data_IF_458814560588
#
_entry.id   IF_458814560588
#
_cell.length_a   1.000
_cell.length_b   1.000
_cell.length_c   1.000
_cell.angle_alpha   90.00
_cell.angle_beta   90.00
_cell.angle_gamma   90.00
#
_symmetry.space_group_name_H-M   'P 1'
#
loop_
_entity.id
_entity.type
_entity.pdbx_description
1 polymer ?
#
# COMPACT_ATOMS: atom_id res chain seq x y z
N UNK A 1 45.96 2.12 22.44
CA UNK A 1 45.09 2.62 23.55
C UNK A 1 44.14 3.41 23.21
N UNK A 2 42.75 2.77 22.73
CA UNK A 2 41.63 1.97 22.99
C UNK A 2 41.12 1.83 22.28
N UNK A 3 40.86 0.18 21.59
CA UNK A 3 39.36 -0.47 21.59
C UNK A 3 38.32 -0.21 20.60
N UNK A 4 38.27 -0.57 19.71
CA UNK A 4 36.86 -0.42 18.65
C UNK A 4 36.86 -1.87 18.01
N UNK A 5 37.00 -3.02 18.84
CA UNK A 5 36.56 -4.14 18.40
C UNK A 5 35.68 -4.90 19.04
N UNK A 6 34.09 -4.85 18.47
CA UNK A 6 33.07 -5.90 18.78
C UNK A 6 32.56 -6.57 17.80
N UNK A 7 32.95 -7.16 17.15
CA UNK A 7 32.28 -8.46 16.14
C UNK A 7 31.82 -9.26 17.28
N UNK A 8 30.33 -9.57 16.88
CA UNK A 8 29.71 -10.69 17.69
C UNK A 8 29.17 -11.47 16.82
N UNK A 9 29.87 -12.75 15.90
CA UNK A 9 29.05 -13.67 15.13
C UNK A 9 28.82 -14.55 16.69
N UNK A 10 27.20 -15.00 16.28
CA UNK A 10 27.18 -16.41 17.40
C UNK A 10 25.93 -17.22 16.07
N UNK A 11 26.63 -18.39 15.63
CA UNK A 11 26.52 -19.24 14.92
C UNK A 11 25.20 -20.17 15.91
N UNK A 12 24.36 -20.31 15.10
CA UNK A 12 23.58 -21.76 15.03
C UNK A 12 23.90 -22.39 13.78
N UNK A 13 24.32 -24.03 14.02
CA UNK A 13 24.13 -24.96 12.73
C UNK A 13 23.05 -25.20 12.83
N UNK A 14 23.37 -25.42 11.24
CA UNK A 14 22.06 -26.18 10.52
C UNK A 14 22.18 -27.45 10.60
N UNK A 15 21.98 -28.67 11.58
CA UNK A 15 22.28 -29.91 11.36
C UNK A 15 21.26 -30.45 9.73
N UNK A 16 21.77 -30.83 9.23
CA UNK A 16 21.61 -31.49 8.02
C UNK A 16 20.85 -32.99 8.25
N UNK A 17 19.57 -33.54 7.89
CA UNK A 17 19.39 -34.62 8.18
C UNK A 17 18.44 -34.51 6.57
N UNK A 18 19.53 -35.58 6.32
CA UNK A 18 19.25 -35.74 4.96
C UNK A 18 18.17 -37.57 5.28
N UNK A 19 16.94 -37.56 4.20
CA UNK A 19 16.17 -38.77 3.74
C UNK A 19 14.90 -39.25 5.07
N UNK A 20 13.96 -39.16 4.42
CA UNK A 20 12.72 -40.07 4.28
C UNK A 20 12.28 -40.31 3.25
N UNK A 21 11.90 -41.14 2.86
CA UNK A 21 11.09 -41.43 1.51
C UNK A 21 9.13 -41.09 1.48
N UNK A 22 8.91 -40.66 0.18
CA UNK A 22 7.12 -40.33 0.22
C UNK A 22 6.69 -41.50 -0.33
N UNK A 23 5.82 -41.74 0.20
CA UNK A 23 4.81 -43.12 -0.21
C UNK A 23 3.81 -42.17 -1.79
N UNK A 24 3.94 -42.81 -2.85
CA UNK A 24 3.35 -42.64 -3.79
C UNK A 24 1.69 -42.88 -3.49
N UNK A 25 0.58 -41.67 -3.81
CA UNK A 25 -0.65 -41.72 -3.23
C UNK A 25 -1.01 -41.78 -5.13
N UNK A 26 -1.51 -43.06 -4.88
CA UNK A 26 -2.63 -43.05 -6.26
C UNK A 26 -3.51 -41.89 -6.63
N UNK A 27 -3.21 -41.87 -8.32
CA UNK A 27 -4.36 -40.87 -8.67
C UNK A 27 -6.33 -41.17 -8.70
N UNK A 28 -6.76 -41.34 -7.93
CA UNK A 28 -8.36 -41.47 -8.07
C UNK A 28 -9.22 -40.48 -8.67
N UNK A 29 -9.20 -40.70 -10.32
CA UNK A 29 -9.97 -39.74 -10.86
C UNK A 29 -11.16 -39.75 -10.67
N UNK A 30 -11.95 -38.23 -10.19
CA UNK A 30 -13.52 -38.04 -9.67
C UNK A 30 -14.10 -38.25 -10.95
N UNK A 31 -15.30 -38.99 -10.12
CA UNK A 31 -16.68 -38.91 -11.45
C UNK A 31 -17.21 -38.15 -12.01
N UNK A 32 -17.46 -38.27 -13.18
CA UNK A 32 -18.37 -37.14 -14.02
C UNK A 32 -19.66 -36.84 -13.48
N UNK A 33 -19.92 -35.78 -12.70
CA UNK A 33 -21.09 -35.41 -11.96
C UNK A 33 -21.76 -34.66 -13.47
N UNK A 34 -23.06 -35.70 -13.45
CA UNK A 34 -24.23 -35.07 -14.43
C UNK A 34 -24.77 -33.77 -14.10
N UNK A 35 -24.72 -33.18 -15.01
CA UNK A 35 -25.46 -31.87 -14.85
C UNK A 35 -27.24 -32.15 -15.17
N UNK A 36 -27.66 -31.72 -13.64
CA UNK A 36 -28.89 -31.45 -13.83
C UNK A 36 -29.75 -30.28 -13.79
N UNK A 37 -30.10 -30.19 -15.01
CA UNK A 37 -30.67 -28.81 -15.32
C UNK A 37 -32.42 -29.08 -14.36
N UNK A 38 -32.11 -27.82 -13.53
CA UNK A 38 -33.05 -27.62 -12.91
C UNK A 38 -33.45 -26.14 -13.56
N UNK A 39 -34.29 -25.78 -14.18
CA UNK A 39 -34.96 -25.16 -14.31
C UNK A 39 -36.32 -24.55 -12.77
N UNK A 40 -35.61 -23.06 -12.51
CA UNK A 40 -36.54 -22.93 -11.57
C UNK A 40 -36.56 -20.90 -11.93
N UNK A 41 -37.57 -20.76 -12.48
CA UNK A 41 -38.03 -19.50 -12.95
C UNK A 41 -38.81 -18.93 -12.32
N UNK A 42 -38.19 -17.97 -11.22
CA UNK A 42 -38.52 -17.62 -9.83
C UNK A 42 -37.97 -15.92 -10.54
N UNK A 43 -38.97 -15.33 -11.06
CA UNK A 43 -39.36 -13.38 -10.77
C UNK A 43 -38.82 -13.01 -9.26
N UNK A 44 -37.50 -12.58 -9.03
CA UNK A 44 -37.38 -11.47 -8.41
C UNK A 44 -36.74 -10.36 -8.70
N UNK A 45 -36.41 -10.38 -10.08
CA UNK A 45 -35.76 -9.04 -10.23
C UNK A 45 -36.83 -7.23 -9.78
N UNK A 46 -36.26 -7.34 -8.43
CA UNK A 46 -36.77 -5.32 -7.88
C UNK A 46 -36.24 -5.52 -6.42
N UNK A 47 -34.92 -6.19 -6.62
CA UNK A 47 -34.07 -4.85 -5.46
C UNK A 47 -32.64 -5.06 -5.72
N UNK A 48 -31.91 -4.86 -7.10
CA UNK A 48 -31.00 -4.51 -7.37
C UNK A 48 -30.66 -2.60 -7.25
N UNK A 49 -30.84 -2.18 -6.32
CA UNK A 49 -30.67 -1.15 -6.05
C UNK A 49 -29.15 -0.67 -6.62
N UNK A 50 -28.65 -0.03 -7.34
CA UNK A 50 -27.77 0.47 -8.60
C UNK A 50 -26.80 1.39 -7.52
N UNK A 51 -26.17 0.94 -7.08
CA UNK A 51 -25.04 2.08 -5.73
C UNK A 51 -24.07 2.41 -6.59
N UNK A 52 -23.47 2.30 -7.89
CA UNK A 52 -22.83 3.35 -8.91
C UNK A 52 -23.47 4.93 -9.43
N UNK A 53 -23.40 5.58 -8.64
CA UNK A 53 -24.22 6.91 -9.02
C UNK A 53 -23.49 7.25 -10.37
N UNK A 54 -24.68 6.96 -11.82
CA UNK A 54 -24.43 7.11 -12.96
C UNK A 54 -24.11 8.85 -13.19
N UNK A 55 -22.73 8.93 -12.95
CA UNK A 55 -22.77 11.35 -12.99
C UNK A 55 -23.36 11.47 -14.34
N UNK A 56 -24.43 11.95 -14.36
CA UNK A 56 -24.81 13.08 -15.67
C UNK A 56 -24.76 14.02 -15.26
N UNK A 57 -23.31 14.79 -14.83
CA UNK A 57 -22.99 16.07 -15.81
C UNK A 57 -22.38 17.37 -14.60
N UNK A 58 -21.57 18.49 -15.06
CA UNK A 58 -21.00 18.36 -16.42
C UNK A 58 -19.30 18.58 -16.28
N UNK A 59 -18.34 18.13 -17.21
CA UNK A 59 -17.24 18.84 -17.43
C UNK A 59 -17.75 18.65 -19.24
N UNK A 60 -17.59 19.74 -19.72
CA UNK A 60 -18.18 19.55 -21.08
C UNK A 60 -17.14 21.06 -21.30
N UNK A 61 -15.77 20.43 -21.48
CA UNK A 61 -14.57 21.22 -20.84
C UNK A 61 -14.67 21.85 -19.51
N UNK A 62 -13.49 22.38 -19.16
CA UNK A 62 -13.67 22.00 -17.74
C UNK A 62 -14.58 23.20 -16.78
N UNK A 63 -15.65 22.61 -17.14
CA UNK A 63 -16.92 23.41 -16.22
C UNK A 63 -17.07 21.89 -15.20
N UNK A 64 -16.12 21.33 -14.43
CA UNK A 64 -15.75 20.84 -13.48
C UNK A 64 -17.35 20.42 -12.52
N UNK A 65 -17.50 19.39 -12.02
CA UNK A 65 -18.15 19.06 -10.72
C UNK A 65 -18.01 17.55 -10.38
N UNK A 66 -16.97 17.51 -10.42
CA UNK A 66 -16.01 16.30 -10.10
C UNK A 66 -15.58 16.58 -8.57
N UNK A 67 -15.83 15.30 -7.63
CA UNK A 67 -14.91 15.20 -6.24
C UNK A 67 -13.53 15.54 -6.63
N UNK A 68 -13.19 16.07 -6.14
CA UNK A 68 -11.30 16.04 -6.42
C UNK A 68 -10.63 16.97 -7.62
N UNK A 69 -11.68 17.68 -8.16
CA UNK A 69 -11.52 18.67 -9.41
C UNK A 69 -9.78 19.91 -9.33
N UNK A 70 -8.88 19.96 -9.92
CA UNK A 70 -7.93 20.23 -9.22
C UNK A 70 -8.02 21.81 -10.24
N UNK A 71 -7.38 23.09 -9.72
CA UNK A 71 -7.18 23.95 -9.89
C UNK A 71 -5.69 25.09 -9.85
N UNK A 72 -5.61 25.86 -11.29
CA UNK A 72 -4.15 26.15 -11.66
C UNK A 72 -4.07 27.93 -10.72
N UNK A 73 -3.35 28.19 -11.13
CA UNK A 73 -2.70 29.47 -10.54
C UNK A 73 -3.96 30.71 -10.59
N UNK A 74 -4.55 30.67 -11.66
CA UNK A 74 -5.90 31.65 -11.85
C UNK A 74 -6.96 31.44 -11.01
N UNK A 75 -7.42 30.06 -10.45
CA UNK A 75 -8.67 29.67 -9.67
C UNK A 75 -9.33 29.01 -10.75
N UNK A 76 -8.83 28.92 -11.50
CA UNK A 76 -9.79 28.03 -12.80
C UNK A 76 -9.94 26.56 -12.72
N UNK A 77 -10.83 25.80 -12.32
CA UNK A 77 -10.95 24.46 -11.90
C UNK A 77 -11.04 23.70 -13.12
N UNK A 78 -10.62 22.26 -12.96
CA UNK A 78 -11.07 21.29 -14.05
C UNK A 78 -11.04 19.82 -13.20
N UNK A 79 -11.56 19.39 -13.92
CA UNK A 79 -11.78 17.96 -14.30
C UNK A 79 -10.90 17.73 -14.14
N UNK A 80 -10.37 15.96 -14.25
CA UNK A 80 -9.20 15.21 -14.04
C UNK A 80 -8.70 14.60 -15.61
N UNK A 81 -10.09 14.83 -16.77
CA UNK A 81 -9.37 14.74 -17.55
C UNK A 81 -9.11 16.33 -18.30
N UNK A 82 -9.93 17.29 -17.98
CA UNK A 82 -8.75 18.83 -18.63
C UNK A 82 -8.09 19.30 -18.27
N UNK A 83 -7.24 18.52 -16.96
CA UNK A 83 -6.10 19.10 -16.03
C UNK A 83 -5.10 18.25 -16.92
N UNK A 84 -5.44 17.20 -17.20
CA UNK A 84 -4.06 16.09 -18.09
C UNK A 84 -3.73 16.85 -19.92
N UNK A 85 -5.56 17.30 -19.81
CA UNK A 85 -5.36 17.60 -21.44
C UNK A 85 -4.52 19.26 -21.63
N UNK A 86 -4.75 20.19 -20.46
CA UNK A 86 -4.25 21.37 -20.75
C UNK A 86 -2.47 21.15 -19.85
N UNK A 87 -2.63 20.53 -19.11
CA UNK A 87 -1.02 20.45 -17.97
C UNK A 87 -0.18 19.09 -18.68
N UNK A 88 -1.00 18.40 -19.52
CA UNK A 88 0.14 17.06 -20.59
C UNK A 88 1.35 18.14 -20.65
N UNK A 89 2.80 18.30 -20.81
CA UNK A 89 3.94 18.14 -21.64
C UNK A 89 2.95 18.40 -22.91
N UNK A 90 2.90 19.34 -23.52
CA UNK A 90 2.58 19.42 -25.35
C UNK A 90 3.76 18.50 -25.76
N UNK A 91 3.17 17.93 -27.08
CA UNK A 91 3.41 16.76 -27.61
C UNK A 91 4.66 17.13 -28.24
N UNK A 92 5.16 18.78 -28.25
CA UNK A 92 5.93 19.38 -28.90
C UNK A 92 6.85 19.70 -28.17
N UNK A 93 7.43 19.64 -26.86
CA UNK A 93 8.71 19.56 -26.37
C UNK A 93 9.21 18.65 -26.88
N UNK A 94 10.90 19.08 -27.36
CA UNK A 94 11.52 18.06 -27.64
C UNK A 94 11.81 17.27 -26.09
N UNK A 95 11.51 15.81 -26.38
CA UNK A 95 11.64 14.97 -25.18
C UNK A 95 13.15 14.83 -25.35
N UNK A 96 13.30 15.98 -24.05
CA UNK A 96 14.68 15.38 -23.16
C UNK A 96 14.99 13.91 -23.15
N UNK A 97 16.14 13.02 -24.01
CA UNK A 97 16.05 11.54 -23.35
C UNK A 97 15.72 11.59 -22.01
N UNK A 98 14.67 10.67 -21.65
CA UNK A 98 14.36 10.91 -20.77
C UNK A 98 14.68 9.90 -19.27
N UNK A 99 15.33 10.17 -18.58
CA UNK A 99 15.84 9.45 -17.68
C UNK A 99 15.70 8.17 -17.46
N UNK A 100 14.16 8.12 -17.25
CA UNK A 100 13.40 6.82 -17.12
C UNK A 100 13.78 6.08 -18.58
N UNK A 101 14.28 6.38 -19.63
CA UNK A 101 14.13 5.26 -20.81
C UNK A 101 15.91 4.39 -20.35
N UNK A 102 16.56 5.00 -19.99
CA UNK A 102 18.00 4.75 -19.48
C UNK A 102 17.69 3.56 -18.37
N UNK A 103 16.53 4.10 -17.43
CA UNK A 103 16.62 3.17 -16.08
C UNK A 103 15.36 2.09 -16.95
N UNK A 104 14.88 2.18 -17.66
CA UNK A 104 14.24 1.20 -18.31
C UNK A 104 14.98 0.09 -19.02
N UNK A 105 15.77 0.59 -20.08
CA UNK A 105 16.99 -0.47 -19.95
C UNK A 105 17.58 -1.22 -19.57
N UNK A 106 17.99 -0.63 -18.33
CA UNK A 106 18.73 -0.85 -17.10
C UNK A 106 18.26 -1.97 -16.65
N UNK A 107 16.52 -1.81 -16.12
CA UNK A 107 15.88 -2.79 -15.37
C UNK A 107 14.63 -3.03 -16.08
N UNK A 108 14.81 -3.35 -17.51
CA UNK A 108 13.83 -4.09 -18.74
C UNK A 108 13.94 -5.56 -18.07
N UNK A 109 14.73 -6.05 -17.28
CA UNK A 109 14.34 -7.92 -17.25
C UNK A 109 13.49 -8.06 -15.90
N UNK A 110 13.67 -6.75 -14.66
CA UNK A 110 12.96 -6.95 -13.61
C UNK A 110 11.36 -6.36 -13.96
N UNK A 111 11.65 -5.30 -14.81
CA UNK A 111 9.95 -4.62 -15.56
C UNK A 111 9.49 -5.61 -16.49
N UNK A 112 9.68 -6.88 -16.91
CA UNK A 112 9.46 -7.52 -18.46
C UNK A 112 8.74 -8.54 -16.35
N UNK A 113 9.51 -8.68 -15.61
CA UNK A 113 8.68 -9.69 -14.51
C UNK A 113 8.02 -9.50 -13.72
N UNK A 114 6.90 -8.46 -14.24
CA UNK A 114 5.51 -8.14 -13.82
C UNK A 114 4.79 -6.43 -13.86
N UNK A 115 3.76 -6.51 -14.75
CA UNK A 115 3.23 -5.43 -14.65
C UNK A 115 2.52 -5.50 -13.30
N UNK A 116 2.07 -4.49 -12.56
CA UNK A 116 0.99 -3.93 -11.71
C UNK A 116 -0.19 -4.72 -11.89
N UNK A 117 -0.35 -5.31 -10.59
CA UNK A 117 -1.83 -6.05 -10.93
C UNK A 117 -2.89 -5.17 -10.57
N UNK A 118 -4.07 -5.41 -10.60
CA UNK A 118 -5.66 -4.40 -10.33
C UNK A 118 -6.51 -5.53 -9.84
N UNK A 119 -6.44 -4.68 -8.40
CA UNK A 119 -7.37 -5.90 -7.37
C UNK A 119 -8.67 -4.60 -7.58
N UNK A 120 -10.04 -4.98 -8.08
CA UNK A 120 -11.19 -3.76 -7.45
C UNK A 120 -11.57 -4.87 -6.55
N UNK A 121 -11.94 -5.82 -6.07
CA UNK A 121 -12.02 -6.54 -4.97
C UNK A 121 -11.06 -6.83 -4.80
N UNK A 122 -10.43 -6.92 -3.44
CA UNK A 122 -9.43 -7.30 -2.76
C UNK A 122 -9.65 -8.88 -2.35
N UNK A 123 -8.70 -9.52 -2.07
CA UNK A 123 -8.96 -11.36 -1.90
C UNK A 123 -9.33 -11.27 0.00
N UNK A 124 -9.89 -12.12 0.20
CA UNK A 124 -10.36 -12.46 1.76
C UNK A 124 -9.03 -12.62 2.17
N UNK A 125 -8.83 -12.08 3.58
CA UNK A 125 -7.63 -12.33 4.13
C UNK A 125 -7.94 -13.78 5.07
N UNK A 126 -7.15 -14.89 4.68
CA UNK A 126 -7.04 -16.65 5.62
C UNK A 126 -6.81 -16.30 6.72
N UNK A 127 -8.36 -17.40 7.23
CA UNK A 127 -7.41 -17.40 8.57
C UNK A 127 -6.14 -18.25 8.62
N UNK A 128 -5.47 -17.35 10.08
CA UNK A 128 -4.39 -17.59 10.09
C UNK A 128 -3.88 -19.06 10.55
N UNK A 129 -2.20 -19.19 10.98
CA UNK A 129 -2.30 -20.91 11.15
C UNK A 129 -1.81 -20.91 12.19
N UNK A 130 -2.44 -19.77 13.35
CA UNK A 130 -2.01 -20.07 14.97
C UNK A 130 -1.96 -19.01 15.46
N UNK A 131 -1.19 -18.84 16.61
CA UNK A 131 -1.46 -17.48 17.74
C UNK A 131 -0.71 -16.20 17.19
N UNK A 132 -1.23 -15.20 17.51
CA UNK A 132 -0.78 -13.74 16.57
C UNK A 132 0.43 -13.79 17.43
N UNK A 133 1.22 -13.40 16.20
CA UNK A 133 2.80 -12.96 16.32
C UNK A 133 2.78 -11.82 15.77
N UNK A 134 2.10 -11.03 15.48
CA UNK A 134 2.57 -9.80 14.99
C UNK A 134 3.37 -8.76 15.82
N UNK A 135 4.65 -7.80 15.47
CA UNK A 135 5.35 -7.04 15.50
C UNK A 135 4.94 -5.75 15.11
N UNK A 136 4.59 -5.08 15.56
CA UNK A 136 4.67 -3.29 15.26
C UNK A 136 5.82 -2.28 15.58
N UNK A 137 6.54 -2.07 14.96
CA UNK A 137 7.49 -1.07 15.30
C UNK A 137 6.73 0.50 14.73
N UNK A 138 7.10 1.57 15.16
CA UNK A 138 7.31 2.72 14.43
C UNK A 138 8.48 3.15 14.84
N UNK A 139 9.34 4.44 13.35
CA UNK A 139 10.03 5.16 13.64
C UNK A 139 10.14 6.67 12.56
N UNK A 140 10.83 7.16 13.20
CA UNK A 140 11.05 8.94 12.24
C UNK A 140 11.54 8.39 10.81
N UNK A 141 12.07 7.34 10.42
CA UNK A 141 12.77 6.89 9.38
C UNK A 141 12.05 6.96 7.86
N UNK A 142 12.39 7.37 6.63
CA UNK A 142 11.95 7.29 5.28
C UNK A 142 11.42 5.90 4.66
N UNK A 143 10.24 5.52 4.01
CA UNK A 143 9.85 4.41 3.85
C UNK A 143 10.86 3.61 3.21
N UNK A 144 11.61 4.28 2.46
CA UNK A 144 12.50 3.46 1.50
C UNK A 144 13.80 2.88 2.47
N UNK A 145 14.28 3.61 3.52
CA UNK A 145 15.32 3.32 4.62
C UNK A 145 14.43 2.30 5.07
N UNK A 146 13.75 2.09 5.46
CA UNK A 146 13.02 1.14 6.35
C UNK A 146 13.17 -0.23 6.06
N UNK A 147 12.73 -0.22 4.24
CA UNK A 147 12.49 -1.00 3.41
C UNK A 147 13.90 -1.47 3.06
N UNK A 148 14.79 -1.08 2.80
CA UNK A 148 16.28 -1.48 2.87
C UNK A 148 16.51 -2.28 4.02
N UNK A 149 16.27 -1.57 5.50
CA UNK A 149 16.73 -2.50 6.65
C UNK A 149 16.28 -3.72 6.59
N UNK A 150 14.51 -3.63 6.50
CA UNK A 150 14.17 -4.81 6.38
C UNK A 150 14.61 -6.04 5.30
N UNK A 151 14.64 -5.61 4.01
CA UNK A 151 14.90 -6.69 3.22
C UNK A 151 16.50 -7.12 3.27
N UNK A 152 17.42 -6.02 3.89
CA UNK A 152 19.29 -6.73 4.77
C UNK A 152 18.76 -7.71 5.72
N UNK A 153 18.09 -7.42 6.13
CA UNK A 153 18.01 -7.93 7.85
C UNK A 153 17.09 -9.78 7.67
N UNK A 154 16.19 -9.38 6.60
CA UNK A 154 15.56 -11.06 6.36
C UNK A 154 15.22 -11.47 5.30
N UNK A 155 16.76 -11.33 3.99
CA UNK A 155 16.76 -11.63 2.98
C UNK A 155 15.70 -11.80 2.02
N UNK A 156 14.48 -11.08 2.33
CA UNK A 156 13.56 -10.93 1.86
C UNK A 156 12.95 -9.51 0.92
N UNK A 157 12.21 -9.31 0.15
CA UNK A 157 11.51 -8.12 -0.41
C UNK A 157 10.65 -7.75 0.56
N UNK A 158 10.39 -6.54 1.21
CA UNK A 158 9.26 -5.78 1.93
C UNK A 158 8.13 -5.44 1.09
N UNK A 159 7.30 -4.94 1.74
CA UNK A 159 6.33 -4.63 0.97
C UNK A 159 5.91 -3.27 1.42
N UNK A 160 5.54 -2.34 0.45
CA UNK A 160 6.06 -1.24 0.84
C UNK A 160 4.30 -0.37 0.46
N UNK A 161 3.47 0.11 1.47
CA UNK A 161 1.82 0.19 1.44
C UNK A 161 2.22 1.92 1.29
N UNK A 162 1.15 2.48 0.09
CA UNK A 162 1.37 3.81 0.42
C UNK A 162 0.14 4.30 -0.15
N UNK A 163 -0.42 5.74 -0.31
CA UNK A 163 -1.53 5.95 -0.96
C UNK A 163 -1.22 7.02 -2.32
N UNK A 164 -1.95 6.94 -2.86
CA UNK A 164 -2.19 7.81 -4.65
C UNK A 164 -3.39 8.02 -4.82
N UNK A 165 -3.28 9.78 -5.35
CA UNK A 165 -4.98 9.53 -5.90
C UNK A 165 -5.40 8.83 -7.07
N UNK A 166 -6.59 9.11 -7.42
CA UNK A 166 -7.05 8.47 -9.09
C UNK A 166 -6.28 8.79 -10.27
N UNK A 167 -6.17 10.27 -9.96
CA UNK A 167 -5.71 11.08 -11.25
C UNK A 167 -4.25 11.59 -11.58
N UNK A 168 -3.43 11.77 -10.79
CA UNK A 168 -1.63 11.83 -10.93
C UNK A 168 -0.91 10.49 -10.10
N UNK A 169 -0.02 9.71 -10.79
CA UNK A 169 1.24 9.16 -10.30
C UNK A 169 2.28 10.51 -9.83
N UNK A 170 2.30 10.21 -8.62
CA UNK A 170 2.98 11.25 -7.68
C UNK A 170 2.26 12.29 -6.93
N UNK A 171 0.79 12.21 -6.94
CA UNK A 171 0.07 12.65 -6.26
C UNK A 171 -0.26 14.35 -6.66
N UNK A 172 -0.88 15.05 -5.70
CA UNK A 172 -0.83 16.98 -6.19
C UNK A 172 0.76 17.19 -6.72
N UNK A 173 1.79 17.44 -6.60
CA UNK A 173 2.89 17.72 -7.09
C UNK A 173 3.43 16.84 -7.95
N UNK A 174 3.21 15.98 -8.63
CA UNK A 174 3.54 14.61 -9.22
C UNK A 174 4.75 14.43 -8.80
N UNK A 175 5.34 13.54 -9.66
CA UNK A 175 7.00 12.93 -9.13
C UNK A 175 7.74 13.31 -8.81
N UNK A 176 8.05 15.35 -8.38
CA UNK A 176 8.67 15.85 -7.83
C UNK A 176 8.55 16.58 -6.44
N UNK A 177 6.69 15.84 -5.66
CA UNK A 177 6.74 15.97 -4.50
C UNK A 177 7.40 15.71 -3.44
N UNK A 178 7.76 16.24 -2.42
CA UNK A 178 8.67 16.00 -0.93
C UNK A 178 7.71 14.97 -0.04
N UNK A 179 6.46 14.68 -0.58
CA UNK A 179 6.30 13.56 0.35
C UNK A 179 6.68 12.27 0.13
N UNK A 180 6.16 10.76 0.37
CA UNK A 180 6.50 9.52 0.30
C UNK A 180 6.31 9.01 -0.88
N UNK A 181 4.95 9.90 -1.60
CA UNK A 181 4.96 8.93 -3.05
C UNK A 181 5.90 9.64 -4.12
N UNK A 182 6.01 11.06 -3.28
CA UNK A 182 7.24 11.65 -4.47
C UNK A 182 8.79 11.36 -4.27
N UNK A 183 8.63 10.98 -3.09
CA UNK A 183 10.25 10.07 -2.71
C UNK A 183 9.95 8.70 -3.86
N UNK A 184 9.14 8.07 -3.53
CA UNK A 184 9.00 6.62 -4.15
C UNK A 184 8.79 6.58 -5.59
N UNK A 185 8.55 7.79 -6.27
CA UNK A 185 8.63 7.96 -8.03
C UNK A 185 9.92 8.21 -8.36
N UNK A 186 10.80 9.06 -7.59
CA UNK A 186 11.93 9.74 -7.91
C UNK A 186 12.82 8.53 -7.82
N UNK A 187 12.90 7.73 -6.60
CA UNK A 187 14.13 7.08 -5.98
C UNK A 187 13.74 5.68 -6.14
N UNK A 188 12.88 5.22 -7.23
CA UNK A 188 12.33 3.98 -7.34
C UNK A 188 11.79 3.62 -9.08
N UNK A 189 11.68 2.60 -9.23
CA UNK A 189 11.24 2.21 -10.70
C UNK A 189 9.56 1.90 -10.55
N UNK A 190 8.96 2.60 -9.48
CA UNK A 190 7.51 2.45 -9.43
C UNK A 190 6.77 3.07 -10.51
N UNK A 191 7.26 4.38 -11.67
CA UNK A 191 6.32 4.55 -12.48
C UNK A 191 6.52 3.76 -13.62
N UNK A 192 7.42 3.30 -13.77
CA UNK A 192 7.27 2.08 -14.92
C UNK A 192 6.55 0.78 -14.53
N UNK A 193 6.42 0.59 -13.01
CA UNK A 193 5.82 -0.55 -13.01
C UNK A 193 4.23 -0.25 -12.67
N UNK A 194 3.93 1.07 -13.05
CA UNK A 194 2.73 1.21 -12.63
C UNK A 194 2.12 1.22 -14.30
N UNK A 195 0.59 1.42 -14.33
CA UNK A 195 -0.44 1.10 -16.27
C UNK A 195 0.39 2.74 -16.39
N UNK A 196 0.84 2.54 -18.37
CA UNK A 196 1.64 3.98 -18.68
C UNK A 196 0.14 4.53 -19.22
N UNK A 197 -1.09 4.42 -19.06
CA UNK A 197 -2.22 4.84 -19.68
C UNK A 197 -2.65 5.87 -19.07
N UNK A 198 -2.01 6.24 -18.28
CA UNK A 198 -2.37 8.00 -17.89
C UNK A 198 -3.05 8.15 -16.45
N UNK A 199 -4.08 7.03 -16.99
CA UNK A 199 -4.91 7.09 -15.68
C UNK A 199 -4.40 5.85 -14.70
N UNK A 200 -4.14 5.68 -13.62
CA UNK A 200 -3.72 4.83 -12.84
C UNK A 200 -4.74 4.39 -11.64
N UNK A 201 -6.18 4.49 -11.91
CA UNK A 201 -7.20 4.73 -10.87
C UNK A 201 -7.02 3.45 -10.03
N UNK A 202 -6.28 3.68 -9.23
CA UNK A 202 -6.78 2.27 -7.78
C UNK A 202 -8.18 2.56 -7.65
N UNK A 203 -8.66 1.82 -7.89
CA UNK A 203 -9.68 1.13 -7.17
C UNK A 203 -10.34 1.65 -5.71
N UNK A 204 -11.36 2.02 -5.59
CA UNK A 204 -11.81 2.44 -4.30
C UNK A 204 -11.48 1.47 -3.34
N UNK A 205 -12.08 0.27 -3.55
CA UNK A 205 -12.24 -0.74 -2.34
C UNK A 205 -11.17 -1.16 -2.22
N UNK A 206 -10.20 -1.31 -3.34
CA UNK A 206 -9.18 -2.17 -3.76
C UNK A 206 -7.45 -1.36 -3.65
N UNK A 207 -6.36 -2.23 -4.79
CA UNK A 207 -5.54 -1.87 -4.77
C UNK A 207 -4.99 -2.41 -6.35
N UNK A 208 -3.53 -1.57 -6.29
CA UNK A 208 -2.43 -1.99 -7.12
C UNK A 208 -1.68 -2.47 -6.96
N UNK A 209 -1.00 -3.65 -7.05
CA UNK A 209 0.40 -4.10 -6.43
C UNK A 209 1.04 -4.26 -7.76
N UNK A 210 2.40 -4.00 -7.11
CA UNK A 210 3.78 -4.31 -8.02
C UNK A 210 4.61 -5.12 -7.23
N UNK A 211 4.85 -6.41 -7.73
CA UNK A 211 5.91 -7.30 -7.26
C UNK A 211 7.00 -6.90 -7.36
N UNK A 212 7.75 -6.34 -8.07
CA UNK A 212 8.93 -6.06 -8.28
C UNK A 212 9.58 -4.81 -8.74
N UNK A 213 9.69 -3.66 -7.77
CA UNK A 213 9.67 -2.07 -7.68
C UNK A 213 11.66 -2.57 -6.93
N UNK A 214 12.39 -1.56 -8.15
CA UNK A 214 13.50 -1.37 -7.36
C UNK A 214 13.64 -0.02 -7.14
N UNK A 215 14.63 -0.03 -5.62
CA UNK A 215 14.93 1.25 -5.63
C UNK A 215 16.18 1.36 -5.96
N UNK A 216 16.33 2.93 -6.56
CA UNK A 216 17.38 3.19 -7.46
C UNK A 216 18.57 3.12 -6.28
N UNK A 217 19.89 3.16 -7.04
CA UNK A 217 20.74 3.66 -6.42
C UNK A 217 21.34 5.18 -5.57
N UNK A 218 21.78 5.21 -4.55
CA UNK A 218 21.92 6.30 -4.03
C UNK A 218 23.16 6.68 -3.14
N UNK A 219 24.01 7.53 -3.88
CA UNK A 219 25.46 7.31 -4.00
C UNK A 219 26.23 6.11 -4.15
N UNK A 220 26.89 5.78 -2.94
CA UNK A 220 27.51 4.18 -2.95
C UNK A 220 26.58 2.86 -2.33
N UNK A 221 25.17 3.62 -2.61
CA UNK A 221 23.84 2.15 -1.86
C UNK A 221 23.76 1.93 -2.67
N UNK A 222 23.42 0.16 -2.87
CA UNK A 222 23.02 -0.31 -3.91
C UNK A 222 21.64 -0.41 -4.12
N UNK A 223 21.38 -0.07 -5.08
CA UNK A 223 19.49 -0.84 -5.36
C UNK A 223 18.91 -1.61 -4.58
N UNK A 224 17.98 -1.97 -3.95
CA UNK A 224 17.05 -2.97 -3.75
C UNK A 224 15.99 -3.61 -3.74
N UNK A 225 15.27 -4.39 -4.66
CA UNK A 225 13.70 -5.03 -4.72
C UNK A 225 12.53 -4.82 -3.83
N UNK A 226 12.02 -4.66 -3.44
CA UNK A 226 10.62 -4.68 -2.87
C UNK A 226 9.11 -4.72 -3.47
N UNK A 227 8.13 -4.79 -2.90
CA UNK A 227 7.28 -5.16 -3.44
C UNK A 227 6.32 -3.39 -2.76
N UNK A 228 5.34 -3.31 -3.96
CA UNK A 228 4.49 -1.94 -3.32
C UNK A 228 3.00 -2.32 -3.56
N UNK A 229 1.95 -2.38 -2.76
CA UNK A 229 0.52 -2.09 -2.80
C UNK A 229 0.30 -0.36 -2.79
N UNK A 230 -0.37 0.13 -3.64
CA UNK A 230 -1.29 1.51 -3.79
C UNK A 230 -2.77 1.00 -3.60
N UNK A 231 -2.84 2.45 -2.22
CA UNK A 231 -4.59 2.26 -2.26
C UNK A 231 -4.95 4.11 -2.73
N UNK A 232 -5.96 4.06 -2.66
CA UNK A 232 -6.49 5.08 -2.93
C UNK A 232 -6.24 6.19 -1.19
N UNK A 233 -6.02 7.69 -1.60
CA UNK A 233 -5.81 8.38 -0.31
C UNK A 233 -7.36 8.22 -0.14
N UNK A 234 -7.00 8.66 1.22
CA UNK A 234 -7.99 9.18 1.58
C UNK A 234 -8.64 11.02 1.34
N UNK A 235 -9.86 11.12 1.01
CA UNK A 235 -10.06 12.01 0.21
C UNK A 235 -10.96 13.10 1.54
N UNK A 236 -9.59 13.95 2.04
CA UNK A 236 -10.38 14.58 3.37
C UNK A 236 -10.44 15.96 2.25
N UNK A 237 -12.26 16.58 2.92
CA UNK A 237 -12.08 18.10 2.53
C UNK A 237 -11.01 19.04 3.23
N UNK A 238 -11.05 20.19 2.05
CA UNK A 238 -10.14 21.02 2.57
C UNK A 238 -10.91 21.90 4.00
N UNK A 239 -11.87 22.19 4.18
CA UNK A 239 -12.53 22.55 5.74
C UNK A 239 -13.75 21.37 5.96
N UNK A 240 -12.63 20.27 6.88
CA UNK A 240 -13.66 18.92 7.19
C UNK A 240 -13.84 19.51 8.37
N UNK A 241 -15.31 19.16 8.75
CA UNK A 241 -16.05 19.11 9.69
C UNK A 241 -15.97 18.59 10.27
N UNK A 242 -14.28 17.82 10.86
CA UNK A 242 -13.85 16.74 11.27
C UNK A 242 -14.69 16.85 13.47
N UNK A 243 -15.12 18.27 13.71
CA UNK A 243 -15.44 17.93 14.80
C UNK A 243 -16.98 16.95 14.87
N UNK A 244 -17.74 16.92 13.57
CA UNK A 244 -18.72 15.83 13.78
C UNK A 244 -18.52 14.45 13.59
N UNK A 245 -18.99 13.87 14.56
CA UNK A 245 -19.07 12.27 14.68
C UNK A 245 -19.04 11.64 13.44
N UNK A 246 -20.56 11.87 12.47
CA UNK A 246 -20.74 11.12 11.49
C UNK A 246 -19.63 11.04 10.94
N UNK A 247 -18.78 11.83 10.46
CA UNK A 247 -17.53 12.34 9.50
C UNK A 247 -16.84 11.86 9.98
N UNK A 248 -16.26 11.70 11.25
CA UNK A 248 -15.65 10.86 11.76
C UNK A 248 -15.38 9.40 11.76
N UNK A 249 -16.97 9.10 11.71
CA UNK A 249 -17.26 7.17 11.77
C UNK A 249 -17.19 6.75 10.27
N UNK A 250 -17.13 7.61 9.45
CA UNK A 250 -17.78 7.05 8.00
C UNK A 250 -16.18 7.58 7.43
N UNK A 251 -15.24 8.35 7.58
CA UNK A 251 -13.86 8.43 7.65
C UNK A 251 -13.19 7.20 8.28
N UNK A 252 -13.38 6.63 9.61
CA UNK A 252 -13.06 5.17 10.08
C UNK A 252 -13.43 3.91 9.53
N UNK A 253 -14.33 4.49 8.76
CA UNK A 253 -15.33 3.01 8.40
C UNK A 253 -14.54 2.53 6.79
N UNK A 254 -14.08 3.88 6.26
CA UNK A 254 -13.31 3.74 5.07
C UNK A 254 -12.12 3.78 5.06
N UNK A 255 -11.36 4.00 5.90
CA UNK A 255 -9.85 4.18 6.48
C UNK A 255 -9.69 2.44 6.57
N UNK A 256 -10.66 1.66 7.36
CA UNK A 256 -10.17 0.60 8.19
C UNK A 256 -10.71 -0.27 6.80
N UNK A 257 -11.29 0.08 5.65
CA UNK A 257 -11.77 -0.84 5.01
C UNK A 257 -10.43 -1.18 3.84
N UNK A 258 -10.37 0.24 3.67
CA UNK A 258 -8.70 0.19 2.49
C UNK A 258 -7.58 -0.41 2.97
N UNK A 259 -7.11 -0.29 4.50
CA UNK A 259 -6.24 -0.66 5.02
C UNK A 259 -6.80 -2.14 5.33
N UNK A 260 -7.89 -2.90 5.26
CA UNK A 260 -7.70 -4.27 5.29
C UNK A 260 -7.34 -4.70 3.90
N UNK A 261 -8.18 -3.96 2.71
CA UNK A 261 -8.16 -4.24 1.45
C UNK A 261 -6.30 -4.38 1.06
N UNK A 262 -5.73 -3.41 1.30
CA UNK A 262 -4.13 -3.46 1.25
C UNK A 262 -3.62 -4.63 1.64
N UNK A 263 -3.67 -4.95 3.06
CA UNK A 263 -2.86 -5.88 3.97
C UNK A 263 -3.45 -7.77 3.07
N UNK A 264 -4.79 -7.56 2.42
CA UNK A 264 -5.71 -8.41 2.08
C UNK A 264 -4.10 -9.05 0.97
N UNK A 265 -4.15 -8.03 0.12
CA UNK A 265 -3.51 -8.16 -1.51
C UNK A 265 -1.92 -8.21 -0.77
N UNK A 266 -1.56 -7.84 0.04
CA UNK A 266 -0.10 -7.90 0.96
C UNK A 266 -0.10 -9.75 1.16
N UNK A 267 -0.97 -10.35 1.76
CA UNK A 267 -0.78 -11.32 2.43
C UNK A 267 -1.21 -12.55 1.35
N UNK A 268 -2.26 -12.13 -0.02
CA UNK A 268 -1.94 -13.17 -1.22
C UNK A 268 -1.13 -13.22 -1.99
N UNK A 269 -0.05 -12.13 -1.72
CA UNK A 269 1.01 -12.38 -2.34
C UNK A 269 2.41 -12.99 -1.67
N UNK A 270 1.73 -13.41 -0.50
CA UNK A 270 2.81 -14.11 0.40
C UNK A 270 3.57 -12.78 1.57
N UNK A 271 3.43 -11.87 1.51
CA UNK A 271 3.87 -10.51 2.65
C UNK A 271 3.80 -10.60 3.73
N UNK A 272 4.52 -11.21 4.63
CA UNK A 272 4.52 -10.85 5.71
C UNK A 272 5.27 -10.14 6.66
N UNK A 273 6.06 -9.07 5.92
CA UNK A 273 6.63 -7.85 6.26
C UNK A 273 6.31 -6.95 5.62
N UNK A 274 5.42 -5.78 6.22
CA UNK A 274 5.30 -5.33 5.52
C UNK A 274 6.14 -3.29 6.38
N UNK A 275 5.76 -2.81 5.23
CA UNK A 275 6.47 -0.89 5.52
C UNK A 275 5.67 -0.26 5.18
N UNK A 276 4.49 0.45 6.24
CA UNK A 276 3.96 1.12 5.89
C UNK A 276 4.13 3.14 5.96
N UNK A 277 3.70 3.81 5.13
CA UNK A 277 4.09 4.99 5.36
C UNK A 277 3.26 5.63 5.93
N UNK A 278 3.03 7.37 5.92
CA UNK A 278 2.17 8.29 6.70
C UNK A 278 1.00 8.01 5.52
N UNK A 279 0.18 7.10 5.30
CA UNK A 279 -0.98 6.89 4.48
C UNK A 279 -2.25 7.82 4.84
N UNK A 280 -2.74 8.82 4.38
CA UNK A 280 -3.71 9.22 5.25
C UNK A 280 -3.55 10.77 6.26
N UNK A 281 -1.90 10.24 6.79
CA UNK A 281 -1.81 11.74 7.85
C UNK A 281 -1.70 12.70 7.20
N UNK A 282 -2.19 13.57 6.55
CA UNK A 282 -1.99 14.75 5.75
C UNK A 282 -1.94 15.40 7.22
N UNK A 283 -1.66 17.16 7.08
CA UNK A 283 -1.41 17.89 7.91
C UNK A 283 -2.19 18.25 9.44
N UNK A 284 -3.24 17.04 8.75
CA UNK A 284 -4.27 17.57 10.04
C UNK A 284 -4.16 16.22 11.14
N UNK A 285 -3.81 16.65 12.67
CA UNK A 285 -3.74 15.59 13.98
C UNK A 285 -4.82 15.06 13.96
N UNK A 286 -6.38 15.84 13.55
CA UNK A 286 -7.40 14.93 14.24
C UNK A 286 -7.85 13.88 13.05
N UNK A 287 -7.37 14.06 11.39
CA UNK A 287 -7.43 13.28 10.84
C UNK A 287 -6.68 12.13 10.95
N UNK A 288 -5.00 12.36 10.98
CA UNK A 288 -4.20 11.42 11.96
C UNK A 288 -4.80 10.72 12.84
N UNK A 289 -5.26 10.90 13.72
CA UNK A 289 -5.55 10.41 14.68
C UNK A 289 -6.64 8.86 14.26
N UNK A 290 -7.67 9.67 13.31
CA UNK A 290 -8.75 8.69 12.78
C UNK A 290 -8.03 7.32 11.93
N UNK A 291 -7.12 8.14 11.66
CA UNK A 291 -6.54 6.57 10.72
C UNK A 291 -5.70 5.74 11.21
N UNK A 292 -5.05 6.53 12.66
CA UNK A 292 -4.02 5.44 13.50
C UNK A 292 -5.46 4.57 14.11
N UNK A 293 -5.86 5.16 14.41
CA UNK A 293 -6.91 4.04 15.13
C UNK A 293 -7.80 3.14 14.44
N UNK A 294 -7.80 3.13 12.99
CA UNK A 294 -8.14 2.34 11.68
C UNK A 294 -7.06 1.16 11.38
N UNK A 295 -5.71 1.74 11.51
CA UNK A 295 -4.83 0.35 11.33
C UNK A 295 -4.67 -0.04 13.05
N UNK A 296 -4.97 0.53 14.19
CA UNK A 296 -4.82 -0.22 15.32
C UNK A 296 -6.14 -0.63 14.99
N UNK A 297 -7.11 -1.05 14.64
CA UNK A 297 -8.64 -1.62 14.72
C UNK A 297 -8.41 -3.08 13.54
N UNK A 298 -7.71 -2.69 12.44
CA UNK A 298 -7.28 -3.70 11.28
C UNK A 298 -6.19 -4.53 12.23
N UNK A 299 -4.74 -4.26 12.60
CA UNK A 299 -4.04 -5.24 13.53
C UNK A 299 -4.52 -5.55 14.79
N UNK A 300 -5.54 -5.53 15.10
CA UNK A 300 -6.06 -5.96 16.35
C UNK A 300 -6.94 -7.64 15.83
N UNK A 301 -6.91 -7.22 14.51
CA UNK A 301 -7.60 -8.48 14.10
C UNK A 301 -7.08 -10.01 13.93
N UNK A 302 -7.42 -11.16 14.23
CA UNK A 302 -6.98 -12.42 14.55
C UNK A 302 -6.33 -12.80 13.31
N UNK A 303 -7.17 -12.83 12.06
CA UNK A 303 -6.68 -13.27 11.11
C UNK A 303 -5.46 -12.18 10.68
N UNK A 304 -5.86 -11.19 10.53
CA UNK A 304 -4.52 -10.55 10.32
C UNK A 304 -3.36 -10.35 11.15
N UNK A 305 -2.90 -10.47 12.28
CA UNK A 305 -1.86 -10.81 13.58
C UNK A 305 -1.61 -12.15 13.61
N UNK A 306 -2.37 -13.08 12.91
CA UNK A 306 -1.63 -14.40 12.69
C UNK A 306 -1.17 -14.98 11.30
N UNK A 307 -1.23 -14.08 10.45
CA UNK A 307 -0.25 -14.12 8.87
C UNK A 307 0.66 -12.47 8.68
N UNK A 308 0.77 -11.81 9.41
CA UNK A 308 1.88 -10.46 9.48
C UNK A 308 2.42 -10.78 10.46
N UNK A 309 4.03 -11.19 10.40
CA UNK A 309 4.88 -11.19 11.04
C UNK A 309 5.26 -10.07 11.60
N UNK A 310 5.31 -8.58 10.65
CA UNK A 310 6.14 -7.63 11.44
C UNK A 310 5.33 -6.53 10.32
N UNK A 311 5.50 -5.48 10.87
CA UNK A 311 4.63 -3.82 10.48
C UNK A 311 5.26 -2.96 10.81
N UNK A 312 6.20 -2.02 9.67
CA UNK A 312 6.82 -1.22 10.06
C UNK A 312 6.54 0.05 9.86
N UNK A 313 5.91 1.12 10.85
CA UNK A 313 5.28 2.35 10.32
C UNK A 313 6.50 3.09 10.45
N UNK A 314 7.06 3.97 8.77
CA UNK A 314 7.94 4.83 8.40
C UNK A 314 7.23 6.24 8.33
N UNK A 315 7.28 6.93 9.47
CA UNK A 315 6.45 7.87 9.93
C UNK A 315 7.37 9.58 9.50
N UNK A 316 8.38 9.96 8.64
CA UNK A 316 8.84 10.68 8.10
C UNK A 316 8.67 12.03 8.55
N UNK A 317 7.21 12.29 8.84
CA UNK A 317 6.49 13.58 9.18
C UNK A 317 6.94 14.00 10.49
N UNK A 318 6.83 15.46 11.04
CA UNK A 318 7.38 16.23 12.26
C UNK A 318 6.73 15.03 13.36
N UNK A 319 7.36 14.95 14.38
CA UNK A 319 7.21 14.26 15.66
C UNK A 319 5.65 14.31 16.56
N UNK A 320 4.69 14.73 16.00
CA UNK A 320 3.53 14.55 16.37
C UNK A 320 2.62 13.61 15.44
N UNK A 321 3.18 12.91 14.42
CA UNK A 321 2.47 11.92 13.77
C UNK A 321 2.85 10.81 14.81
N UNK A 322 3.87 10.92 14.50
CA UNK A 322 4.69 9.74 15.36
C UNK A 322 4.61 9.46 16.88
N UNK A 323 3.87 10.69 17.56
CA UNK A 323 3.08 10.45 18.21
C UNK A 323 1.80 9.66 18.86
N UNK A 324 1.07 10.37 17.90
CA UNK A 324 -0.21 10.22 17.78
C UNK A 324 -0.29 8.79 17.21
N UNK A 325 0.02 7.92 16.49
CA UNK A 325 0.14 6.92 16.40
C UNK A 325 0.68 5.99 17.60
N UNK A 326 1.78 6.19 18.39
CA UNK A 326 2.21 5.58 19.33
C UNK A 326 1.55 5.55 20.45
N UNK A 327 0.22 7.05 20.88
CA UNK A 327 -0.59 6.65 21.63
C UNK A 327 -1.45 5.39 21.18
N UNK A 328 -2.31 5.06 19.44
CA UNK A 328 -3.26 4.19 19.26
C UNK A 328 -2.24 2.91 19.54
N UNK A 329 -1.57 2.37 19.33
CA UNK A 329 -0.87 1.22 19.38
C UNK A 329 -0.45 1.04 20.86
N UNK A 330 -0.24 1.87 21.97
CA UNK A 330 -0.59 1.78 23.11
C UNK A 330 -1.55 0.10 23.42
N UNK A 331 -2.97 1.10 23.35
CA UNK A 331 -3.84 0.27 23.25
C UNK A 331 -3.58 -1.38 22.78
N UNK A 332 -3.04 -1.54 21.81
CA UNK A 332 -3.07 -2.91 20.88
C UNK A 332 -2.26 -3.58 21.70
N UNK A 333 -1.17 -3.20 22.56
CA UNK A 333 -0.22 -4.52 23.58
C UNK A 333 -1.31 -4.20 25.01
N UNK A 334 -1.75 -3.34 25.36
CA UNK A 334 -3.02 -3.39 26.49
C UNK A 334 -3.95 -4.66 26.37
N UNK A 335 -4.35 -5.31 25.29
CA UNK A 335 -5.04 -5.90 24.93
C UNK A 335 -4.58 -7.61 24.38
N UNK A 336 -3.51 -7.37 24.28
CA UNK A 336 -2.80 -8.72 24.15
C UNK A 336 -2.02 -9.40 25.35
N UNK A 337 -2.98 -9.49 26.78
CA UNK A 337 -2.06 -10.20 27.63
C UNK A 337 -0.84 -10.17 27.77
N UNK A 338 0.19 -9.34 28.28
CA UNK A 338 1.53 -9.41 28.94
C UNK A 338 2.59 -10.41 28.23
N UNK A 339 3.00 -9.84 27.40
CA UNK A 339 4.94 -10.13 26.98
C UNK A 339 5.41 -9.14 26.20
N UNK A 340 6.36 -8.50 26.26
CA UNK A 340 7.47 -8.77 26.67
C UNK A 340 8.27 -7.15 26.48
N UNK A 341 8.73 -6.97 27.97
CA UNK A 341 9.89 -6.11 28.26
C UNK A 341 11.10 -5.92 27.38
N UNK A 342 11.36 -6.11 26.48
CA UNK A 342 12.27 -5.42 25.51
C UNK A 342 12.26 -5.05 24.12
N UNK A 343 12.34 -3.34 24.24
CA UNK A 343 12.76 -3.11 23.15
C UNK A 343 13.16 -1.00 23.90
N UNK A 344 13.77 -0.56 24.47
CA UNK A 344 14.74 0.23 24.30
C UNK A 344 16.44 0.23 24.60
N UNK A 345 16.69 -0.28 23.35
CA UNK A 345 18.35 -0.05 23.31
C UNK A 345 18.78 -0.53 21.77
N UNK A 346 18.28 0.29 20.56
CA UNK A 346 18.70 0.35 19.38
C UNK A 346 19.00 1.78 18.89
#
# INVERSE_FOLDING_TARGET
MTDSEKLVLSMTALETDTASSAPEAAAEEPPEEQAAVLNNNDNNTNNQRSWLPIWQGPCQECRSNEPGAWSDAEGRVYCDGCWQKWFAPSENRPREPHVLDGLREAYAAEMAAGAAIRYVVPPEIPPGPGEPTLECTLTGESVLSVARRVSLLLGHDPCILFGTNMSAVGGRDGPKGKGELGELCRATTLLLALPSDKLCPVPYWGGLYAPRVVALPHGAEPGFPFAAVAMQRLLVPDEPNIASEPFRSDLRSSSTARIRAALSISLHHGHKHLVIGSWGCEHDVKVTQVVAHAYAEVLADKAVRSNIATVTFALSSEGETLRVFQGAFRDLDGRAGHSSAASEQL
#
